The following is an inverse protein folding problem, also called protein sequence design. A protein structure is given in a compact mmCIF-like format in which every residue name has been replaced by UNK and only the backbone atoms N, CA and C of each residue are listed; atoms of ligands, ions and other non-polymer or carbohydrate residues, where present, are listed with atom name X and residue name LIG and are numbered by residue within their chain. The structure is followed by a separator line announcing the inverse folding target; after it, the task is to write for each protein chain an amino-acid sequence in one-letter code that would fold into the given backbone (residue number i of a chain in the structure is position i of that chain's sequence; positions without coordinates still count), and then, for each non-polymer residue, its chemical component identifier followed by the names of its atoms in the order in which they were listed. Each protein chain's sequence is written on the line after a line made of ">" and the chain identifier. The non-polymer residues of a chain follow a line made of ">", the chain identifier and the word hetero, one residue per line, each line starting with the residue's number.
data_IF_266931224956
#
_entry.id   IF_266931224956
#
_cell.length_a   1.000
_cell.length_b   1.000
_cell.length_c   1.000
_cell.angle_alpha   90.00
_cell.angle_beta   90.00
_cell.angle_gamma   90.00
#
_symmetry.space_group_name_H-M   'P 1'
#
loop_
_entity.id
_entity.type
_entity.pdbx_description
1 polymer ?
#
# COMPACT_ATOMS: atom_id res chain seq x y z
N UNK A 1 -5.94 -3.70 -18.75
CA UNK A 1 -4.72 -2.70 -18.11
C UNK A 1 -4.44 -3.14 -16.50
N UNK A 2 -3.22 -3.43 -15.86
CA UNK A 2 -2.82 -3.88 -14.52
C UNK A 2 -3.25 -3.28 -13.64
N UNK A 3 -4.13 -2.33 -13.34
CA UNK A 3 -4.32 -1.30 -12.22
C UNK A 3 -6.39 -1.44 -12.63
N UNK A 4 -6.34 -1.20 -13.56
CA UNK A 4 -8.48 -1.17 -13.07
C UNK A 4 -9.14 -2.54 -13.59
N UNK A 5 -7.90 -3.21 -14.62
CA UNK A 5 -8.68 -4.40 -15.15
C UNK A 5 -9.64 -4.19 -17.18
N UNK A 6 -9.33 -2.93 -16.74
CA UNK A 6 -10.13 -2.41 -18.09
C UNK A 6 -9.24 -2.87 -19.39
N UNK A 7 -10.18 -3.10 -20.81
CA UNK A 7 -9.79 -3.46 -22.15
C UNK A 7 -9.89 -2.52 -23.22
N UNK A 8 -9.84 -0.68 -22.61
CA UNK A 8 -10.10 0.21 -23.66
C UNK A 8 -8.94 0.03 -24.66
N UNK A 9 -9.47 0.55 -25.76
CA UNK A 9 -8.57 1.26 -27.01
C UNK A 9 -7.96 2.40 -26.89
N UNK A 10 -7.30 2.45 -25.67
CA UNK A 10 -6.83 3.78 -24.86
C UNK A 10 -5.25 3.39 -25.32
N UNK A 11 -4.34 4.55 -25.21
CA UNK A 11 -3.04 4.10 -25.25
C UNK A 11 -2.49 3.93 -24.39
N UNK A 12 -1.49 2.21 -24.06
CA UNK A 12 -1.28 1.52 -23.50
C UNK A 12 0.40 1.72 -23.29
N UNK A 13 0.85 1.97 -22.32
CA UNK A 13 2.16 1.75 -21.47
C UNK A 13 2.85 0.37 -20.55
N UNK A 14 3.91 0.21 -21.28
CA UNK A 14 4.44 -0.80 -20.73
C UNK A 14 4.88 -0.79 -19.42
N UNK A 15 4.77 -1.18 -18.31
CA UNK A 15 5.36 -1.32 -17.00
C UNK A 15 6.37 -1.27 -16.61
N UNK A 16 7.24 -2.45 -17.61
CA UNK A 16 8.59 -2.51 -17.69
C UNK A 16 9.66 -1.78 -18.67
N UNK A 17 9.05 -0.31 -19.54
CA UNK A 17 9.66 0.63 -20.25
C UNK A 17 10.22 1.30 -19.20
N UNK A 18 11.38 1.27 -19.40
CA UNK A 18 12.23 2.65 -18.03
C UNK A 18 12.27 3.85 -18.78
N UNK A 19 11.35 4.32 -19.73
CA UNK A 19 11.29 5.81 -19.95
C UNK A 19 10.05 6.37 -19.07
N UNK A 20 9.43 5.91 -18.63
CA UNK A 20 8.93 6.28 -17.77
C UNK A 20 8.83 5.94 -15.98
N UNK A 21 9.10 5.30 -16.17
CA UNK A 21 9.16 4.68 -14.22
C UNK A 21 8.15 3.91 -13.89
N UNK A 22 7.29 3.37 -14.83
CA UNK A 22 6.35 2.88 -14.42
C UNK A 22 6.12 1.92 -13.38
N UNK A 23 6.53 1.21 -13.08
CA UNK A 23 6.99 -0.02 -12.17
C UNK A 23 7.31 0.69 -10.87
N UNK A 24 8.43 1.45 -11.03
CA UNK A 24 9.20 2.43 -9.39
C UNK A 24 7.78 3.05 -8.98
N UNK A 25 6.70 3.81 -9.99
CA UNK A 25 5.50 4.47 -9.83
C UNK A 25 4.63 3.94 -8.80
N UNK A 26 4.26 2.61 -9.41
CA UNK A 26 3.47 1.70 -8.62
C UNK A 26 4.23 1.42 -7.22
N UNK A 27 5.11 0.88 -7.54
CA UNK A 27 5.72 0.23 -6.22
C UNK A 27 5.61 1.32 -4.75
N UNK A 28 5.99 2.77 -5.19
CA UNK A 28 5.96 3.94 -4.60
C UNK A 28 4.67 4.22 -4.04
N UNK A 29 3.54 4.12 -4.93
CA UNK A 29 1.98 4.53 -4.46
C UNK A 29 0.63 3.09 -4.07
N UNK A 30 1.10 2.22 -4.48
CA UNK A 30 0.53 1.40 -4.04
C UNK A 30 1.09 -0.27 -3.49
N UNK A 31 0.26 -0.65 -2.60
CA UNK A 31 0.95 -2.34 -1.88
C UNK A 31 0.91 -3.29 -3.07
N UNK A 32 1.78 -3.01 -4.13
CA UNK A 32 1.18 -4.27 -4.93
C UNK A 32 2.58 -5.03 -5.29
N UNK A 33 2.22 -5.67 -5.57
CA UNK A 33 3.86 -6.72 -6.22
C UNK A 33 3.73 -6.98 -7.98
N UNK A 34 4.27 -6.62 -8.98
CA UNK A 34 4.36 -7.12 -10.23
C UNK A 34 5.62 -7.67 -10.71
N UNK A 35 5.40 -9.09 -11.25
CA UNK A 35 6.83 -9.48 -11.75
C UNK A 35 6.10 -9.94 -13.09
N UNK A 36 7.60 -9.77 -13.82
CA UNK A 36 7.80 -9.46 -15.39
C UNK A 36 7.28 -10.70 -15.96
N UNK A 37 7.52 -12.00 -15.25
CA UNK A 37 6.60 -13.23 -15.71
C UNK A 37 5.72 -13.81 -15.28
N UNK A 38 4.85 -12.95 -14.45
CA UNK A 38 3.45 -13.49 -14.10
C UNK A 38 2.18 -13.51 -15.08
N UNK A 39 1.30 -14.01 -15.31
CA UNK A 39 0.12 -14.32 -16.26
C UNK A 39 -0.52 -12.83 -16.71
N UNK A 40 -0.36 -11.98 -15.87
CA UNK A 40 -1.36 -10.51 -15.60
C UNK A 40 -0.79 -9.47 -16.86
N UNK A 41 -1.62 -8.86 -16.75
CA UNK A 41 -1.38 -7.79 -17.80
C UNK A 41 -0.41 -6.98 -17.45
N UNK A 42 0.73 -6.45 -18.71
CA UNK A 42 2.52 -6.13 -18.22
C UNK A 42 2.33 -4.39 -18.88
N UNK A 43 0.96 -3.96 -18.72
CA UNK A 43 0.53 -2.78 -19.55
C UNK A 43 -0.45 -1.94 -18.78
N UNK A 44 -0.18 -0.55 -18.81
CA UNK A 44 -1.29 -0.08 -17.76
C UNK A 44 -2.20 1.32 -19.11
N UNK A 45 -3.22 1.36 -18.86
CA UNK A 45 -3.88 2.11 -19.20
C UNK A 45 -4.03 3.49 -19.24
N UNK A 46 -3.34 4.14 -20.05
CA UNK A 46 -3.03 5.77 -19.94
C UNK A 46 -4.18 6.62 -18.93
N UNK A 47 -5.39 6.25 -18.70
CA UNK A 47 -5.72 7.35 -17.47
C UNK A 47 -5.45 6.46 -15.89
N UNK A 48 -4.77 5.17 -15.78
CA UNK A 48 -4.44 4.59 -14.82
C UNK A 48 -2.86 5.81 -14.73
N UNK A 49 -1.87 5.37 -15.86
CA UNK A 49 -0.85 5.91 -15.91
C UNK A 49 -1.00 7.34 -15.45
N UNK A 50 -2.09 8.33 -16.60
CA UNK A 50 -2.22 9.88 -15.43
C UNK A 50 -2.46 9.64 -14.03
N UNK A 51 -3.10 8.84 -13.98
CA UNK A 51 -3.47 8.49 -11.99
C UNK A 51 -1.83 8.66 -11.23
N UNK A 52 -1.22 7.56 -11.66
CA UNK A 52 -0.04 7.17 -10.79
C UNK A 52 0.91 8.61 -10.90
N UNK A 53 0.96 9.38 -11.92
CA UNK A 53 2.02 10.68 -12.02
C UNK A 53 1.49 11.67 -11.34
N UNK A 54 -0.08 12.45 -11.20
CA UNK A 54 -0.85 12.88 -10.22
C UNK A 54 -0.50 12.48 -8.44
N UNK A 55 -0.95 10.81 -8.17
CA UNK A 55 -0.21 10.46 -7.61
C UNK A 55 1.08 10.67 -6.40
N UNK A 56 2.04 10.48 -7.46
CA UNK A 56 3.48 10.50 -7.24
C UNK A 56 3.70 12.19 -6.75
N UNK A 57 3.39 13.24 -7.91
CA UNK A 57 3.53 14.86 -7.86
C UNK A 57 2.52 14.69 -6.51
N UNK A 58 2.07 14.90 -6.27
CA UNK A 58 0.98 15.11 -4.53
C UNK A 58 1.54 14.24 -3.50
N UNK A 59 1.90 12.94 -3.37
CA UNK A 59 2.87 12.56 -2.23
C UNK A 59 4.10 13.67 -2.01
N UNK A 60 4.79 13.93 -3.43
CA UNK A 60 6.45 14.39 -3.54
C UNK A 60 6.49 15.51 -2.63
N UNK A 61 5.15 16.61 -3.21
CA UNK A 61 4.64 17.67 -2.75
C UNK A 61 4.37 17.93 -1.44
N UNK A 62 3.49 16.39 -0.84
CA UNK A 62 3.72 16.80 1.01
C UNK A 62 4.66 15.99 1.70
N UNK A 63 5.38 15.69 1.18
CA UNK A 63 6.93 15.23 1.95
C UNK A 63 7.77 16.14 1.55
N UNK A 64 7.79 16.76 1.18
CA UNK A 64 8.43 18.03 0.71
C UNK A 64 8.00 19.38 1.56
N UNK A 65 6.83 19.33 1.77
CA UNK A 65 6.06 20.28 2.36
C UNK A 65 6.39 20.25 3.91
N UNK A 66 6.43 18.76 4.04
CA UNK A 66 6.30 18.34 5.44
C UNK A 66 7.90 18.17 5.92
N UNK A 67 8.62 18.41 5.20
CA UNK A 67 9.97 18.36 5.57
C UNK A 67 10.54 19.72 5.67
N UNK A 68 9.98 20.65 4.91
CA UNK A 68 10.26 21.94 5.19
C UNK A 68 9.89 22.45 6.33
N UNK A 69 8.82 21.90 7.15
CA UNK A 69 8.27 21.82 8.31
C UNK A 69 8.99 21.65 9.85
N UNK A 70 9.50 20.64 9.39
CA UNK A 70 10.58 19.49 10.37
C UNK A 70 11.62 20.34 10.66
N UNK A 71 12.21 21.46 9.16
CA UNK A 71 13.30 22.06 9.25
C UNK A 71 13.34 23.44 10.11
N UNK A 72 12.15 23.97 10.19
CA UNK A 72 11.58 25.15 10.71
C UNK A 72 11.42 24.99 12.26
N UNK A 73 11.13 23.80 12.90
CA UNK A 73 10.80 23.03 14.17
C UNK A 73 11.66 22.20 14.56
N UNK A 74 13.43 23.00 14.85
CA UNK A 74 14.23 22.12 16.01
C UNK A 74 13.38 22.00 17.49
N UNK A 75 11.92 22.25 17.35
CA UNK A 75 11.35 22.24 18.87
C UNK A 75 10.03 21.49 18.89
N UNK A 76 9.86 20.03 17.96
CA UNK A 76 8.57 19.62 18.69
C UNK A 76 8.21 18.27 18.88
N UNK A 77 8.90 17.88 19.59
CA UNK A 77 9.35 16.42 20.11
C UNK A 77 8.09 16.67 21.29
N UNK A 78 7.25 16.66 20.52
CA UNK A 78 6.10 16.65 21.27
C UNK A 78 5.11 15.41 20.69
N UNK A 79 5.09 14.13 21.20
CA UNK A 79 3.56 13.29 21.89
C UNK A 79 2.47 13.21 21.14
N UNK A 80 2.67 13.03 19.07
CA UNK A 80 1.65 13.09 18.60
C UNK A 80 0.75 11.96 18.87
N UNK A 81 -0.36 11.92 19.31
CA UNK A 81 -1.48 10.61 19.70
C UNK A 81 -1.74 10.57 17.85
N UNK A 82 -1.22 9.41 17.16
CA UNK A 82 -1.16 9.60 15.85
C UNK A 82 -2.81 8.93 16.33
N UNK A 83 -4.09 8.83 15.52
CA UNK A 83 -5.31 8.25 15.49
C UNK A 83 -5.34 8.17 14.07
N UNK A 84 -4.12 7.07 13.94
CA UNK A 84 -3.91 6.22 12.27
C UNK A 84 -5.33 5.71 12.34
N UNK A 85 -5.91 6.13 10.98
CA UNK A 85 -6.72 5.59 10.42
C UNK A 85 -5.99 4.07 10.04
N UNK A 86 -6.93 3.03 10.48
CA UNK A 86 -6.61 1.85 10.18
C UNK A 86 -6.60 1.34 8.71
N UNK A 87 -5.81 1.73 8.42
CA UNK A 87 -5.68 1.32 6.72
C UNK A 87 -4.95 -0.04 6.33
N UNK A 88 -4.77 -0.95 7.26
CA UNK A 88 -4.75 -2.51 7.64
C UNK A 88 -6.11 -3.37 7.53
N UNK A 89 -7.22 -2.09 7.75
CA UNK A 89 -8.62 -2.64 7.53
C UNK A 89 -8.66 -3.23 8.71
N UNK A 90 -10.51 -3.52 9.37
CA UNK A 90 -10.44 -4.13 10.86
C UNK A 90 -10.12 -5.45 10.69
N UNK A 91 -9.02 -5.94 11.12
CA UNK A 91 -8.48 -6.83 11.89
C UNK A 91 -9.20 -7.85 13.00
N UNK A 92 -10.28 -7.79 12.82
CA UNK A 92 -11.47 -8.71 13.53
C UNK A 92 -10.89 -10.69 12.58
N UNK A 93 -10.98 -11.12 14.38
CA UNK A 93 -10.52 -12.13 14.30
C UNK A 93 -12.05 -13.45 13.63
N UNK A 94 -12.25 -13.97 13.19
CA UNK A 94 -13.41 -14.31 12.46
C UNK A 94 -13.29 -15.77 13.73
N UNK A 95 -12.87 -16.04 14.55
CA UNK A 95 -13.07 -17.30 15.27
C UNK A 95 -13.28 -16.47 16.41
N UNK A 96 -13.05 -15.87 17.31
CA UNK A 96 -13.32 -15.02 18.62
C UNK A 96 -13.92 -13.74 18.64
N UNK A 97 -13.98 -12.89 17.30
CA UNK A 97 -14.54 -11.62 17.07
C UNK A 97 -14.11 -10.30 17.75
N UNK A 98 -12.82 -11.02 17.62
CA UNK A 98 -12.09 -9.75 19.08
C UNK A 98 -11.30 -8.76 17.61
N UNK A 99 -11.14 -7.31 17.80
CA UNK A 99 -10.69 -6.64 17.19
C UNK A 99 -9.61 -6.34 17.64
N UNK A 100 -8.65 -6.29 17.03
CA UNK A 100 -7.06 -5.85 16.70
C UNK A 100 -7.14 -4.51 15.56
N UNK A 101 -5.77 -3.56 16.37
CA UNK A 101 -5.32 -2.79 16.03
C UNK A 101 -3.79 -2.56 15.41
N UNK A 102 -3.51 -3.50 15.73
CA UNK A 102 -2.38 -4.12 15.66
C UNK A 102 -1.72 -5.45 15.15
N UNK A 103 -1.60 -5.76 13.62
CA UNK A 103 -1.38 -6.72 13.03
C UNK A 103 -0.20 -7.96 13.79
N UNK A 104 0.45 -7.54 14.50
CA UNK A 104 1.79 -8.76 15.13
C UNK A 104 0.90 -9.06 16.63
N UNK A 105 -0.17 -8.18 17.25
CA UNK A 105 -0.92 -8.82 18.12
C UNK A 105 -2.01 -9.85 17.27
N UNK A 106 -2.55 -9.30 16.35
CA UNK A 106 -3.34 -10.16 15.72
C UNK A 106 -2.69 -11.39 14.99
N UNK A 107 -1.75 -11.71 14.57
CA UNK A 107 -1.07 -12.61 13.98
C UNK A 107 -0.19 -13.51 15.38
N UNK A 108 0.00 -13.18 16.35
CA UNK A 108 0.49 -13.79 17.61
C UNK A 108 -1.00 -14.64 17.82
N UNK A 109 -2.13 -13.84 17.96
CA UNK A 109 -3.41 -14.36 18.50
C UNK A 109 -3.91 -15.47 17.70
N UNK A 110 -3.97 -15.71 16.75
CA UNK A 110 -3.90 -16.43 15.78
C UNK A 110 -3.26 -17.49 15.81
N UNK A 111 -1.83 -17.32 15.87
CA UNK A 111 -0.90 -18.85 16.49
C UNK A 111 -1.33 -19.41 18.07
N UNK A 112 -1.65 -18.29 18.64
CA UNK A 112 -2.16 -19.18 19.70
C UNK A 112 -4.02 -20.30 19.30
N UNK A 113 -4.56 -19.62 18.16
CA UNK A 113 -5.75 -20.70 18.08
C UNK A 113 -5.15 -22.04 17.33
N UNK A 114 -4.39 -21.85 16.66
CA UNK A 114 -3.16 -23.16 15.94
C UNK A 114 -2.56 -24.33 17.33
N UNK A 115 -2.24 -23.61 18.05
CA UNK A 115 -1.75 -24.49 19.20
C UNK A 115 -2.97 -24.95 20.09
N UNK A 116 -3.64 -24.29 20.48
CA UNK A 116 -4.80 -25.30 20.95
C UNK A 116 -5.54 -26.13 19.98
N UNK A 117 -5.51 -26.27 18.95
CA UNK A 117 -5.92 -27.29 18.17
C UNK A 117 -4.62 -28.66 17.87
N UNK A 118 -4.16 -27.97 18.03
CA UNK A 118 -3.02 -29.13 17.99
C UNK A 118 -2.92 -29.72 19.58
N UNK A 119 -3.24 -29.13 20.44
CA UNK A 119 -3.27 -30.04 21.81
C UNK A 119 -4.57 -31.29 21.79
N UNK A 120 -5.48 -31.28 21.18
CA UNK A 120 -6.54 -32.37 21.04
C UNK A 120 -6.30 -33.41 20.13
N UNK A 121 -5.08 -33.39 19.52
CA UNK A 121 -4.83 -34.34 18.57
C UNK A 121 -4.10 -35.33 18.80
#
# INVERSE_FOLDING_TARGET
>A
CRLCGCCSNSKMYDIFDNSKDILEQISFCLPIIILAHDPYPQKVCHSCFHGLEATVRFIKKCVTTDKSFKHSDEVYTRTININRLPLDGPTECEICKIHFTDMNLFDKHIEEHKSELESFI
#
